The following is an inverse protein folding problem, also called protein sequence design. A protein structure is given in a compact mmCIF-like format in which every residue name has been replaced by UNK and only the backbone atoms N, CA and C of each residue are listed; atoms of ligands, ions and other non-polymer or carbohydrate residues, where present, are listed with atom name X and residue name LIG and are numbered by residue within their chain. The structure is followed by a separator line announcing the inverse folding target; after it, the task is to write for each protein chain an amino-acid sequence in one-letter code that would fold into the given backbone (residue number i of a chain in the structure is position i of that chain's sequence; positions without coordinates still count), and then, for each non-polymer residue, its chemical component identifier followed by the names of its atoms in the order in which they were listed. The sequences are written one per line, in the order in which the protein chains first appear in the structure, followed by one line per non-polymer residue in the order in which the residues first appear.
data_IF_759463428294
#
_entry.id   IF_759463428294
#
_cell.length_a   1.000
_cell.length_b   1.000
_cell.length_c   1.000
_cell.angle_alpha   90.00
_cell.angle_beta   90.00
_cell.angle_gamma   90.00
#
_symmetry.space_group_name_H-M   'P 1'
#
loop_
_entity.id
_entity.type
_entity.pdbx_description
1 polymer ?
#
# COMPACT_ATOMS: atom_id res chain seq x y z
N UNK A 1 38.64 4.03 -30.19
CA UNK A 1 38.88 3.92 -30.93
C UNK A 1 38.31 3.64 -32.12
N UNK A 2 37.65 4.41 -32.72
CA UNK A 2 37.00 4.01 -33.67
C UNK A 2 37.76 3.97 -35.29
N UNK A 3 37.32 3.71 -35.97
CA UNK A 3 37.91 3.55 -37.37
C UNK A 3 37.71 4.43 -38.54
N UNK A 4 38.53 5.49 -39.28
CA UNK A 4 38.23 6.25 -39.88
C UNK A 4 37.79 5.62 -41.26
N UNK A 5 37.07 6.41 -42.01
CA UNK A 5 36.11 6.22 -43.44
C UNK A 5 35.49 5.25 -43.58
N UNK A 6 34.25 4.87 -43.27
CA UNK A 6 33.26 4.61 -44.86
C UNK A 6 32.24 5.64 -44.79
N UNK A 7 32.11 6.61 -45.78
CA UNK A 7 31.32 7.31 -45.89
C UNK A 7 30.26 6.39 -47.07
N UNK A 8 29.29 5.30 -46.65
CA UNK A 8 27.99 5.25 -46.80
C UNK A 8 26.78 5.55 -46.72
N UNK A 9 26.60 6.54 -48.03
CA UNK A 9 25.03 7.33 -48.09
C UNK A 9 24.04 6.02 -48.26
N UNK A 10 23.75 5.21 -47.52
CA UNK A 10 22.39 4.38 -47.32
C UNK A 10 20.82 5.12 -47.60
N UNK A 11 20.90 5.49 -48.89
CA UNK A 11 19.49 5.70 -49.57
C UNK A 11 19.56 4.64 -49.61
N UNK A 12 17.70 3.88 -48.91
CA UNK A 12 17.32 2.33 -49.18
C UNK A 12 16.23 2.68 -50.52
N UNK A 13 17.30 2.31 -51.58
CA UNK A 13 16.44 1.67 -52.84
C UNK A 13 15.66 0.36 -52.81
N UNK A 14 14.45 -0.10 -52.61
CA UNK A 14 13.76 -0.98 -52.45
C UNK A 14 13.26 -1.22 -53.76
N UNK A 15 14.49 -2.76 -53.99
CA UNK A 15 13.93 -3.00 -56.41
C UNK A 15 12.31 -4.15 -55.88
N UNK A 16 11.37 -3.28 -56.38
CA UNK A 16 10.13 -3.86 -56.55
C UNK A 16 9.88 -3.61 -58.37
N UNK A 17 9.95 -4.30 -59.18
CA UNK A 17 9.59 -3.67 -60.40
C UNK A 17 9.64 -2.50 -61.18
N UNK A 18 10.61 -2.56 -61.93
CA UNK A 18 11.16 -1.34 -62.66
C UNK A 18 10.24 0.14 -62.41
N UNK A 19 10.12 1.10 -60.89
CA UNK A 19 9.85 1.66 -60.77
C UNK A 19 10.79 2.50 -59.39
N UNK A 20 11.25 3.73 -59.92
CA UNK A 20 11.97 4.35 -58.93
C UNK A 20 11.73 4.82 -57.86
N UNK A 21 10.85 4.20 -56.71
CA UNK A 21 10.44 4.75 -55.65
C UNK A 21 11.31 5.43 -54.72
N UNK A 22 11.48 6.81 -54.72
CA UNK A 22 12.18 7.89 -53.95
C UNK A 22 11.75 8.33 -52.47
N UNK A 23 12.05 7.81 -51.16
CA UNK A 23 11.03 8.22 -50.03
C UNK A 23 11.74 9.69 -50.08
N UNK A 24 10.97 10.41 -49.81
CA UNK A 24 11.05 11.70 -49.24
C UNK A 24 12.22 11.93 -47.22
N UNK A 25 13.03 12.53 -47.70
CA UNK A 25 14.09 13.00 -46.84
C UNK A 25 13.11 13.41 -45.45
N UNK A 26 12.34 14.14 -45.36
CA UNK A 26 11.56 14.49 -44.30
C UNK A 26 10.45 13.02 -43.96
N UNK A 27 10.28 12.26 -44.81
CA UNK A 27 9.45 11.16 -44.43
C UNK A 27 10.67 10.08 -43.69
N UNK A 28 11.45 10.16 -44.29
CA UNK A 28 12.99 9.67 -43.62
C UNK A 28 13.10 10.00 -42.35
N UNK A 29 13.21 11.29 -42.10
CA UNK A 29 13.46 11.54 -40.80
C UNK A 29 12.70 11.39 -39.90
N UNK A 30 11.00 11.48 -40.19
CA UNK A 30 10.06 11.34 -39.54
C UNK A 30 9.98 10.37 -38.60
N UNK A 31 9.84 9.12 -39.80
CA UNK A 31 10.32 7.55 -39.56
C UNK A 31 11.54 6.62 -38.49
N UNK A 32 12.54 7.99 -39.00
CA UNK A 32 13.88 7.76 -37.77
C UNK A 32 13.51 8.23 -36.61
N UNK A 33 13.14 9.13 -36.24
CA UNK A 33 11.98 9.59 -35.10
C UNK A 33 10.63 8.79 -34.52
N UNK A 34 10.28 8.68 -35.41
CA UNK A 34 9.43 7.46 -34.72
C UNK A 34 9.93 6.55 -33.92
N UNK A 35 10.95 5.65 -34.49
CA UNK A 35 11.37 4.41 -34.10
C UNK A 35 12.39 4.86 -32.94
N UNK A 36 12.77 6.14 -32.98
CA UNK A 36 13.63 6.43 -32.31
C UNK A 36 12.23 6.59 -30.60
N UNK A 37 11.65 7.39 -30.98
CA UNK A 37 10.61 7.42 -29.56
C UNK A 37 9.86 5.97 -29.19
N UNK A 38 9.59 4.89 -30.22
CA UNK A 38 9.13 4.26 -29.52
C UNK A 38 9.85 3.44 -28.74
N UNK A 39 11.36 2.81 -29.66
CA UNK A 39 12.76 2.61 -28.92
C UNK A 39 12.13 3.18 -27.13
N UNK A 40 12.27 4.55 -26.88
CA UNK A 40 12.48 5.30 -25.62
C UNK A 40 11.51 5.01 -24.67
N UNK A 41 10.03 5.10 -25.64
CA UNK A 41 8.49 4.38 -24.84
C UNK A 41 8.83 3.22 -24.38
N UNK A 42 9.75 2.15 -25.06
CA UNK A 42 9.96 0.82 -24.70
C UNK A 42 10.68 0.16 -23.63
N UNK A 43 11.86 1.18 -23.71
CA UNK A 43 12.56 1.40 -22.32
C UNK A 43 11.99 1.30 -21.29
N UNK A 44 11.26 3.09 -21.19
CA UNK A 44 10.68 3.56 -20.04
C UNK A 44 10.13 2.55 -19.66
N UNK A 45 8.98 1.81 -20.58
CA UNK A 45 8.02 1.26 -19.94
C UNK A 45 8.81 -0.35 -19.01
N UNK A 46 9.68 -0.89 -19.70
CA UNK A 46 10.56 -1.95 -19.37
C UNK A 46 10.86 -1.33 -17.34
N UNK A 47 11.73 -0.16 -17.53
CA UNK A 47 12.18 0.27 -16.51
C UNK A 47 11.06 0.39 -15.05
N UNK A 48 9.75 1.21 -15.43
CA UNK A 48 8.26 1.21 -14.83
C UNK A 48 7.96 0.10 -14.44
N UNK A 49 8.13 -1.54 -15.52
CA UNK A 49 7.40 -2.70 -14.88
C UNK A 49 8.22 -2.99 -13.36
N UNK A 50 10.06 -3.22 -14.19
CA UNK A 50 11.05 -3.62 -12.85
C UNK A 50 10.66 -2.85 -11.41
N UNK A 51 10.84 -1.09 -11.76
CA UNK A 51 10.39 -0.47 -10.31
C UNK A 51 9.14 -1.40 -9.86
N UNK A 52 8.35 -1.16 -10.17
CA UNK A 52 6.75 -1.96 -9.89
C UNK A 52 6.96 -3.50 -9.84
N UNK A 53 7.89 -4.29 -9.87
CA UNK A 53 8.05 -5.50 -9.27
C UNK A 53 8.75 -5.42 -7.69
N UNK A 54 9.71 -4.81 -7.67
CA UNK A 54 10.55 -4.15 -6.63
C UNK A 54 10.13 -4.03 -5.61
N UNK A 55 9.21 -2.90 -5.99
CA UNK A 55 8.10 -2.80 -4.85
C UNK A 55 7.07 -3.35 -4.16
N UNK A 56 6.38 -4.25 -5.39
CA UNK A 56 5.84 -5.22 -5.17
C UNK A 56 6.38 -6.31 -4.13
N UNK A 57 7.86 -6.60 -4.08
CA UNK A 57 8.63 -7.24 -3.30
C UNK A 57 8.63 -7.09 -2.40
N UNK A 58 8.94 -5.92 -1.68
CA UNK A 58 8.97 -4.37 -0.91
C UNK A 58 7.64 -5.34 -0.10
N UNK A 59 7.12 -4.63 -0.68
CA UNK A 59 5.49 -4.54 -0.01
C UNK A 59 5.54 -5.78 0.49
N UNK A 60 5.10 -6.97 -0.10
CA UNK A 60 4.76 -8.77 0.01
C UNK A 60 5.79 -8.71 1.40
N UNK A 61 7.24 -8.74 1.20
CA UNK A 61 8.32 -8.89 2.62
C UNK A 61 7.36 -7.79 4.20
N UNK A 62 7.32 -6.63 3.73
CA UNK A 62 6.31 -6.04 4.97
C UNK A 62 5.30 -6.72 5.14
N UNK A 63 3.84 -6.77 4.26
CA UNK A 63 2.91 -7.39 4.62
C UNK A 63 3.15 -8.69 5.60
N UNK A 64 4.17 -9.52 5.07
CA UNK A 64 4.76 -10.71 5.63
C UNK A 64 4.71 -10.77 7.20
N UNK A 65 5.83 -9.54 7.53
CA UNK A 65 6.09 -9.33 8.97
C UNK A 65 5.20 -8.84 9.56
N UNK A 66 4.60 -7.93 9.03
CA UNK A 66 2.90 -7.48 9.88
C UNK A 66 2.15 -8.90 10.14
N UNK A 67 2.27 -9.46 9.44
CA UNK A 67 1.43 -11.09 9.39
C UNK A 67 1.93 -12.29 10.45
N UNK A 68 3.23 -11.93 10.49
CA UNK A 68 3.83 -12.50 11.59
C UNK A 68 3.76 -12.02 12.95
N UNK A 69 3.33 -10.61 13.14
CA UNK A 69 3.13 -9.92 14.39
C UNK A 69 1.85 -10.33 14.89
N UNK A 70 1.27 -9.88 14.12
CA UNK A 70 -0.72 -10.35 14.10
C UNK A 70 -0.72 -11.66 14.82
N UNK A 71 -0.27 -12.70 13.99
CA UNK A 71 0.05 -14.11 14.48
C UNK A 71 0.43 -14.71 15.80
N UNK A 72 1.42 -13.89 15.59
CA UNK A 72 2.24 -13.70 17.40
C UNK A 72 1.18 -13.47 18.13
N UNK A 73 0.67 -11.88 18.41
CA UNK A 73 -0.39 -12.32 19.20
C UNK A 73 -1.68 -12.89 19.11
N UNK A 74 -2.42 -13.37 18.55
CA UNK A 74 -3.41 -14.16 18.05
C UNK A 74 -2.91 -15.57 19.06
N UNK A 75 -1.37 -15.98 18.64
CA UNK A 75 -1.33 -17.19 19.52
C UNK A 75 -0.58 -17.30 21.04
N UNK A 76 0.00 -15.54 21.68
CA UNK A 76 0.23 -15.39 22.54
C UNK A 76 -1.22 -15.53 23.51
N UNK A 77 -2.47 -15.10 22.79
CA UNK A 77 -3.66 -14.66 23.45
C UNK A 77 -4.49 -16.12 24.08
N UNK A 78 -4.17 -16.81 22.72
CA UNK A 78 -4.48 -18.52 22.58
C UNK A 78 -4.37 -19.11 23.86
N UNK A 79 -2.65 -19.16 23.91
CA UNK A 79 -2.21 -19.42 24.92
C UNK A 79 -2.29 -19.26 26.08
N UNK A 80 -2.88 -17.86 26.48
CA UNK A 80 -3.21 -17.43 27.96
C UNK A 80 -4.55 -17.87 28.23
N UNK A 81 -5.22 -18.14 27.17
CA UNK A 81 -6.92 -18.56 27.61
C UNK A 81 -7.15 -19.87 27.59
N UNK A 82 -6.01 -20.54 27.07
CA UNK A 82 -5.58 -22.10 27.53
C UNK A 82 -5.38 -22.26 29.14
N UNK A 83 -4.32 -21.58 29.27
CA UNK A 83 -3.54 -21.48 30.72
C UNK A 83 -4.78 -21.22 31.60
N UNK A 84 -5.29 -19.80 31.29
CA UNK A 84 -5.84 -19.62 32.64
C UNK A 84 -7.30 -20.40 32.79
N UNK A 85 -7.90 -21.57 31.83
CA UNK A 85 -8.69 -22.39 31.95
C UNK A 85 -8.27 -23.78 32.38
N UNK A 86 -6.90 -24.07 32.79
CA UNK A 86 -6.24 -25.32 33.26
C UNK A 86 -6.14 -24.41 34.37
N UNK A 87 -5.51 -23.47 35.00
CA UNK A 87 -5.11 -22.92 36.37
C UNK A 87 -7.00 -22.95 36.93
N UNK A 88 -7.93 -22.57 36.09
CA UNK A 88 -9.33 -22.49 36.94
C UNK A 88 -9.62 -23.58 37.39
N UNK A 89 -9.82 -24.60 36.32
CA UNK A 89 -10.00 -26.59 36.87
C UNK A 89 -8.96 -26.91 37.74
N UNK A 90 -7.90 -26.25 38.21
CA UNK A 90 -7.03 -26.76 39.50
C UNK A 90 -7.52 -26.09 40.43
N UNK A 91 -7.72 -24.76 40.64
CA UNK A 91 -8.49 -24.35 41.74
C UNK A 91 -9.35 -25.04 42.22
N UNK A 92 -10.70 -25.79 41.10
CA UNK A 92 -11.42 -26.20 41.81
C UNK A 92 -11.34 -27.51 42.22
N UNK A 93 -10.16 -28.17 42.23
CA UNK A 93 -10.27 -29.60 42.76
C UNK A 93 -8.94 -29.29 44.02
N UNK A 94 -8.52 -28.23 44.42
CA UNK A 94 -7.44 -27.67 45.45
C UNK A 94 -8.39 -28.09 46.62
N UNK A 95 -8.99 -27.84 46.91
CA UNK A 95 -10.05 -27.85 48.26
C UNK A 95 -9.78 -29.66 48.83
N UNK A 96 -9.53 -30.94 47.67
CA UNK A 96 -9.50 -31.94 47.97
C UNK A 96 -8.37 -32.72 47.75
N UNK A 97 -6.57 -31.71 47.71
CA UNK A 97 -5.54 -31.81 47.11
C UNK A 97 -4.69 -32.27 48.19
N UNK A 98 -3.46 -33.01 47.70
CA UNK A 98 -2.13 -33.36 48.21
C UNK A 98 -1.45 -31.99 48.27
N UNK A 99 -0.23 -31.73 48.77
CA UNK A 99 0.38 -30.76 48.64
C UNK A 99 1.44 -30.49 47.73
N UNK A 100 1.44 -31.97 46.89
CA UNK A 100 1.89 -31.53 45.80
C UNK A 100 1.47 -31.02 44.33
N UNK A 101 -0.02 -31.19 44.76
CA UNK A 101 -1.37 -30.78 43.64
C UNK A 101 -0.75 -28.93 44.36
N UNK A 102 -0.86 -28.65 45.49
CA UNK A 102 -0.53 -27.05 45.80
C UNK A 102 0.06 -26.69 44.85
N UNK A 103 1.63 -27.08 45.04
CA UNK A 103 2.68 -26.57 44.47
C UNK A 103 2.13 -26.30 42.98
N UNK A 104 2.18 -27.84 42.29
CA UNK A 104 1.55 -27.35 40.58
C UNK A 104 0.88 -26.28 40.39
N UNK A 105 -0.23 -26.17 41.18
CA UNK A 105 -0.95 -24.95 41.24
C UNK A 105 -0.04 -23.77 40.87
N UNK A 106 0.51 -23.47 42.15
CA UNK A 106 1.45 -22.10 42.15
C UNK A 106 2.68 -21.88 40.95
N UNK A 107 2.92 -23.16 40.41
CA UNK A 107 3.64 -23.04 38.95
C UNK A 107 3.02 -22.71 37.79
N UNK A 108 1.91 -23.49 37.62
CA UNK A 108 1.00 -23.06 37.05
C UNK A 108 0.49 -21.64 36.81
N UNK A 109 -0.16 -20.69 38.30
CA UNK A 109 -0.17 -19.48 38.23
C UNK A 109 0.78 -18.51 38.02
N UNK A 110 2.48 -18.88 38.39
CA UNK A 110 3.42 -18.12 37.67
C UNK A 110 3.29 -18.19 36.21
N UNK A 111 3.34 -19.38 35.21
CA UNK A 111 3.47 -19.36 34.19
C UNK A 111 2.04 -18.91 33.77
N UNK A 112 0.81 -18.71 34.14
CA UNK A 112 0.20 -17.83 33.30
C UNK A 112 0.33 -16.12 33.47
N UNK A 113 1.05 -15.99 34.49
CA UNK A 113 1.80 -14.57 34.45
C UNK A 113 2.72 -13.92 33.82
N UNK A 114 3.42 -15.09 33.04
CA UNK A 114 4.59 -14.94 32.25
C UNK A 114 3.54 -14.81 31.15
N UNK A 115 2.64 -15.52 30.71
CA UNK A 115 1.60 -15.43 29.32
C UNK A 115 1.18 -14.24 29.34
N UNK A 116 0.50 -13.60 30.37
CA UNK A 116 -0.01 -12.33 30.25
C UNK A 116 0.94 -11.12 29.94
N UNK A 117 2.28 -11.37 30.76
CA UNK A 117 3.61 -10.28 29.91
C UNK A 117 3.70 -10.64 28.73
N UNK A 118 3.76 -11.86 28.11
CA UNK A 118 3.98 -12.14 26.64
C UNK A 118 3.05 -11.38 25.46
N UNK A 119 1.59 -11.59 26.36
CA UNK A 119 0.33 -11.21 25.84
C UNK A 119 0.80 -9.92 25.41
N UNK A 120 0.40 -8.71 26.74
CA UNK A 120 0.70 -7.54 27.04
C UNK A 120 1.78 -6.87 25.94
N UNK A 121 3.03 -7.39 25.74
CA UNK A 121 4.39 -7.22 24.80
C UNK A 121 3.36 -7.41 23.70
N UNK A 122 3.12 -8.34 23.10
CA UNK A 122 2.54 -8.86 21.62
C UNK A 122 1.66 -7.85 21.14
N UNK A 123 0.46 -7.53 22.31
CA UNK A 123 -0.39 -6.93 21.82
C UNK A 123 0.19 -5.20 21.79
N UNK A 124 1.09 -4.97 22.08
CA UNK A 124 1.17 -3.45 22.24
C UNK A 124 2.52 -3.48 20.78
N UNK A 125 3.19 -4.06 20.50
CA UNK A 125 4.06 -3.84 19.34
C UNK A 125 2.84 -4.40 17.97
N UNK A 126 2.14 -5.26 18.28
CA UNK A 126 0.83 -5.40 16.85
C UNK A 126 -0.30 -3.94 16.78
N UNK A 127 -0.10 -3.49 18.01
CA UNK A 127 -0.87 -2.07 17.63
C UNK A 127 0.34 -0.72 17.43
N UNK A 128 1.52 -0.73 17.87
CA UNK A 128 2.52 -0.03 17.14
C UNK A 128 2.53 -0.19 15.80
N UNK A 129 2.44 -1.31 15.32
CA UNK A 129 2.83 -1.51 13.63
C UNK A 129 1.90 -0.93 12.81
N UNK A 130 0.39 -1.71 13.56
CA UNK A 130 -1.01 -0.73 12.87
C UNK A 130 -1.26 0.24 13.07
N UNK A 131 -0.79 1.29 13.83
CA UNK A 131 -0.94 2.90 14.08
C UNK A 131 -0.32 3.70 12.30
N UNK A 132 -1.42 4.48 12.25
CA UNK A 132 -0.69 5.37 11.40
C UNK A 132 -1.73 6.57 10.64
N UNK A 133 -1.74 7.04 9.48
CA UNK A 133 -2.00 8.22 9.21
C UNK A 133 -3.34 7.05 7.71
N UNK A 134 -4.23 7.21 7.25
CA UNK A 134 -5.14 7.47 6.33
C UNK A 134 -5.14 8.57 5.58
N UNK A 135 -4.67 8.43 4.42
CA UNK A 135 -4.89 9.52 3.48
C UNK A 135 -5.83 9.50 2.57
N UNK A 136 -6.32 11.03 2.07
CA UNK A 136 -6.94 11.27 0.89
C UNK A 136 -6.96 12.23 0.31
N UNK A 137 -6.09 11.85 -1.18
CA UNK A 137 -5.82 12.79 -2.25
C UNK A 137 -6.19 12.73 -3.30
N UNK A 138 -5.71 13.91 -4.12
CA UNK A 138 -6.64 13.81 -5.50
C UNK A 138 -5.83 14.47 -6.71
N UNK A 139 -5.42 14.14 -8.09
CA UNK A 139 -4.70 14.73 -8.70
C UNK A 139 -5.25 15.26 -10.31
N UNK A 140 -6.12 16.34 -10.15
CA UNK A 140 -7.63 16.14 -11.61
C UNK A 140 -6.88 16.09 -12.90
N UNK A 141 -4.99 16.37 -12.62
CA UNK A 141 -4.72 16.75 -14.36
C UNK A 141 -4.28 15.47 -14.86
N UNK A 142 -4.07 14.59 -13.96
CA UNK A 142 -3.49 13.29 -14.46
C UNK A 142 -4.82 12.16 -14.16
N UNK A 143 -5.85 12.51 -13.07
CA UNK A 143 -6.74 11.29 -13.44
C UNK A 143 -8.01 11.84 -13.43
N UNK A 144 -8.26 12.80 -13.57
CA UNK A 144 -9.90 13.42 -13.78
C UNK A 144 -10.43 14.20 -12.70
N UNK A 145 -11.21 14.73 -12.83
CA UNK A 145 -12.27 15.35 -11.83
C UNK A 145 -13.01 14.04 -10.93
N UNK A 146 -13.24 14.13 -10.04
CA UNK A 146 -14.01 13.07 -8.98
C UNK A 146 -13.16 11.60 -8.73
N UNK A 147 -11.65 11.71 -9.68
CA UNK A 147 -11.20 10.64 -8.89
C UNK A 147 -9.98 10.68 -7.98
N UNK A 148 -10.48 10.37 -6.60
CA UNK A 148 -9.32 10.40 -5.19
C UNK A 148 -8.55 9.12 -5.32
N UNK A 149 -7.48 9.17 -4.58
CA UNK A 149 -6.57 7.79 -4.10
C UNK A 149 -7.15 7.87 -2.16
N UNK A 150 -7.68 6.71 -1.90
CA UNK A 150 -7.70 6.36 -0.08
C UNK A 150 -6.09 5.63 -0.43
N UNK A 151 -5.59 5.73 0.67
CA UNK A 151 -4.28 4.55 1.50
C UNK A 151 -4.13 5.15 2.66
N UNK A 152 -3.10 4.04 3.16
CA UNK A 152 -2.42 5.03 4.36
C UNK A 152 -0.84 4.47 4.30
N UNK A 153 -0.67 5.57 5.48
CA UNK A 153 1.02 5.87 5.47
C UNK A 153 1.49 5.26 6.92
N UNK A 154 2.33 5.07 7.51
CA UNK A 154 2.99 4.65 8.66
C UNK A 154 3.77 5.80 8.93
N UNK A 155 4.19 6.92 8.29
CA UNK A 155 4.99 7.76 8.22
C UNK A 155 5.12 8.73 9.48
N UNK A 156 6.06 9.53 9.97
CA UNK A 156 5.72 10.31 11.25
C UNK A 156 4.71 11.58 10.86
N UNK A 157 5.29 12.10 9.37
CA UNK A 157 4.15 13.08 8.50
C UNK A 157 3.99 12.39 7.25
N UNK A 158 2.38 12.44 7.38
CA UNK A 158 2.46 11.80 5.93
C UNK A 158 2.41 13.23 4.95
N UNK A 159 2.75 13.96 4.76
CA UNK A 159 2.95 14.87 3.62
C UNK A 159 4.36 14.29 3.08
N UNK A 160 5.27 13.64 3.81
CA UNK A 160 6.21 13.11 2.69
C UNK A 160 5.89 11.95 2.07
N UNK A 161 4.71 11.12 2.44
CA UNK A 161 4.33 10.09 1.11
C UNK A 161 3.63 10.78 0.48
N UNK A 162 3.11 11.86 0.54
CA UNK A 162 2.01 12.54 -0.63
C UNK A 162 3.13 12.90 -1.64
N UNK A 163 4.45 13.65 -0.98
CA UNK A 163 5.56 14.31 -2.03
C UNK A 163 6.09 12.83 -2.98
N UNK A 164 6.48 11.75 -2.05
CA UNK A 164 7.12 10.49 -2.84
C UNK A 164 6.24 10.08 -3.87
N UNK A 165 4.61 10.16 -3.72
CA UNK A 165 3.73 9.60 -4.77
C UNK A 165 3.54 10.35 -6.14
N UNK A 166 3.79 11.40 -5.42
CA UNK A 166 4.18 13.11 -6.74
C UNK A 166 5.09 12.81 -7.93
N UNK A 167 6.16 12.67 -7.28
CA UNK A 167 7.38 12.84 -7.84
C UNK A 167 8.01 11.57 -8.68
N UNK A 168 7.06 10.44 -8.83
CA UNK A 168 7.28 9.19 -8.99
C UNK A 168 7.14 9.29 -10.46
N UNK A 169 6.07 9.87 -10.98
CA UNK A 169 5.09 9.61 -12.26
C UNK A 169 4.14 10.72 -12.82
N UNK A 170 3.44 11.77 -12.00
CA UNK A 170 2.73 12.88 -12.44
C UNK A 170 3.20 14.43 -12.45
N UNK A 171 2.86 15.00 -13.63
CA UNK A 171 3.37 16.09 -13.55
C UNK A 171 2.74 17.47 -12.95
N UNK A 172 2.04 17.18 -12.04
CA UNK A 172 1.89 18.13 -10.76
C UNK A 172 1.68 17.24 -9.64
N UNK A 173 2.48 17.58 -8.48
CA UNK A 173 1.66 17.44 -6.68
C UNK A 173 0.00 17.20 -7.14
N UNK A 174 0.38 16.18 -6.14
CA UNK A 174 -1.20 15.91 -5.20
C UNK A 174 -1.78 16.96 -4.31
N UNK A 175 -3.10 17.05 -4.85
CA UNK A 175 -3.90 17.72 -3.74
C UNK A 175 -4.19 16.50 -2.64
N UNK A 176 -4.57 17.80 -1.01
CA UNK A 176 -4.49 17.12 -0.39
C UNK A 176 -5.90 16.99 0.40
N UNK A 177 -6.54 16.02 0.62
CA UNK A 177 -8.11 16.88 0.97
C UNK A 177 -8.09 16.21 2.25
N UNK A 178 -7.75 15.38 3.24
CA UNK A 178 -7.61 14.97 4.30
C UNK A 178 -6.67 13.92 4.91
N UNK A 179 -6.17 14.09 6.28
CA UNK A 179 -5.19 13.00 6.92
C UNK A 179 -6.15 12.70 8.31
N UNK A 180 -6.16 11.21 8.32
CA UNK A 180 -6.60 10.81 9.65
C UNK A 180 -5.73 9.93 10.04
N UNK A 181 -5.48 10.22 11.34
CA UNK A 181 -4.49 8.89 12.86
C UNK A 181 -5.51 8.14 12.94
N UNK A 182 -5.30 7.06 12.95
CA UNK A 182 -5.65 6.02 13.81
C UNK A 182 -4.93 5.15 14.26
N UNK A 183 -4.85 4.06 15.42
CA UNK A 183 -4.77 3.13 15.97
C UNK A 183 -4.20 1.68 15.34
N UNK A 184 -5.39 1.53 14.18
CA UNK A 184 -5.53 0.75 13.35
C UNK A 184 -5.78 1.34 11.71
N UNK A 185 -4.52 1.97 11.04
CA UNK A 185 -4.98 2.45 9.51
C UNK A 185 -5.43 1.45 8.56
N UNK A 186 -4.88 0.15 8.60
CA UNK A 186 -5.34 -0.80 8.19
C UNK A 186 -6.61 -1.23 7.54
N UNK A 187 -7.36 -0.91 9.21
CA UNK A 187 -8.40 -1.73 9.40
C UNK A 187 -9.21 -0.58 8.73
N UNK A 188 -9.06 0.55 8.98
CA UNK A 188 -10.02 1.91 8.19
C UNK A 188 -9.53 2.12 6.92
N UNK A 189 -8.83 2.07 6.57
CA UNK A 189 -8.41 1.50 4.83
C UNK A 189 -8.89 0.75 3.97
N UNK A 190 -9.21 -0.54 4.60
CA UNK A 190 -10.15 -1.44 4.58
C UNK A 190 -11.72 -1.15 4.27
N UNK A 191 -11.92 -0.70 5.87
CA UNK A 191 -13.63 -0.03 5.76
C UNK A 191 -13.48 0.54 4.40
N UNK A 192 -12.90 1.80 4.19
CA UNK A 192 -13.27 2.96 2.88
C UNK A 192 -13.31 2.27 1.41
N UNK A 193 -12.26 1.18 1.32
CA UNK A 193 -11.82 0.54 0.60
C UNK A 193 -13.01 -0.62 -0.19
N UNK A 194 -14.05 -1.17 0.92
CA UNK A 194 -15.13 -1.60 1.06
C UNK A 194 -16.31 -0.81 0.70
N UNK A 195 -16.33 0.14 1.28
CA UNK A 195 -17.29 1.14 0.86
C UNK A 195 -17.94 1.78 -0.48
N UNK A 196 -16.61 1.95 -0.67
CA UNK A 196 -16.28 2.55 -2.66
C UNK A 196 -16.06 1.35 -3.84
N UNK A 197 -16.09 0.05 -2.99
CA UNK A 197 -15.53 -0.87 -3.88
C UNK A 197 -16.08 -0.77 -5.52
N UNK A 198 -16.99 -0.43 -5.58
CA UNK A 198 -18.22 -0.61 -7.10
C UNK A 198 -17.69 1.02 -7.80
N UNK A 199 -17.01 1.78 -7.43
CA UNK A 199 -16.99 3.37 -7.77
C UNK A 199 -14.81 2.62 -7.59
N UNK A 200 -14.31 1.32 -7.98
CA UNK A 200 -12.80 1.71 -8.31
C UNK A 200 -12.37 1.77 -9.86
N UNK A 201 -11.48 2.70 -10.11
CA UNK A 201 -11.37 3.07 -11.61
C UNK A 201 -10.43 2.28 -12.29
N UNK A 202 -9.74 1.09 -11.34
CA UNK A 202 -9.02 -0.26 -11.87
C UNK A 202 -9.59 -1.23 -11.62
N UNK A 203 -10.67 -1.68 -12.29
CA UNK A 203 -11.35 -3.21 -12.25
C UNK A 203 -9.98 -3.93 -12.36
N UNK A 204 -9.08 -4.12 -13.11
CA UNK A 204 -8.00 -5.27 -13.72
C UNK A 204 -6.87 -5.31 -12.78
N UNK A 205 -6.65 -3.90 -11.81
CA UNK A 205 -5.38 -4.07 -11.06
C UNK A 205 -5.69 -3.15 -10.14
N UNK A 206 -6.35 -3.86 -8.58
CA UNK A 206 -7.07 -3.37 -7.37
C UNK A 206 -5.37 -2.98 -6.80
N UNK A 207 -4.50 -2.94 -6.60
CA UNK A 207 -3.60 -2.16 -6.29
C UNK A 207 -3.46 -0.67 -6.48
N UNK A 208 -4.55 -0.48 -7.27
CA UNK A 208 -4.04 0.96 -8.04
C UNK A 208 -5.55 1.67 -7.02
N UNK A 209 -5.44 1.80 -6.10
CA UNK A 209 -6.30 2.52 -5.23
C UNK A 209 -7.04 3.78 -5.11
N UNK A 210 -7.55 3.94 -6.32
CA UNK A 210 -8.30 5.10 -6.80
C UNK A 210 -9.74 5.13 -7.07
N UNK A 211 -10.86 5.90 -6.61
CA UNK A 211 -11.95 5.46 -6.54
C UNK A 211 -12.68 6.88 -7.38
N UNK A 212 -13.98 6.68 -8.20
CA UNK A 212 -14.78 7.76 -8.73
C UNK A 212 -15.64 8.01 -7.36
N UNK A 213 -15.06 9.15 -6.61
CA UNK A 213 -15.05 9.46 -5.53
C UNK A 213 -15.10 10.96 -5.04
N UNK A 214 -15.84 11.99 -4.77
CA UNK A 214 -15.34 13.13 -4.29
C UNK A 214 -15.15 13.18 -3.20
N UNK A 215 -14.06 13.90 -2.39
CA UNK A 215 -13.40 13.68 -1.33
C UNK A 215 -14.65 14.22 0.01
N UNK A 216 -15.47 14.60 -0.14
CA UNK A 216 -16.63 14.98 0.48
C UNK A 216 -17.46 13.39 1.09
N UNK A 217 -17.55 12.80 0.11
CA UNK A 217 -18.06 11.41 0.30
C UNK A 217 -17.43 10.93 1.63
N UNK A 218 -16.04 10.81 0.76
CA UNK A 218 -14.75 9.82 1.91
C UNK A 218 -14.92 10.59 3.25
N UNK A 219 -14.81 11.79 3.28
CA UNK A 219 -14.89 12.18 4.65
C UNK A 219 -16.33 12.23 5.29
N UNK A 220 -17.38 11.98 4.68
CA UNK A 220 -18.76 11.55 5.37
C UNK A 220 -18.32 9.83 5.48
N UNK A 221 -17.57 9.21 5.45
CA UNK A 221 -17.53 7.64 5.63
C UNK A 221 -16.55 7.63 6.75
N UNK A 222 -15.81 8.55 6.76
CA UNK A 222 -15.14 8.79 8.22
C UNK A 222 -15.66 8.92 9.27
N UNK A 223 -16.61 10.13 8.94
CA UNK A 223 -17.07 10.62 10.40
C UNK A 223 -18.29 9.49 10.51
N UNK A 224 -18.80 8.32 9.87
CA UNK A 224 -19.52 7.61 9.85
C UNK A 224 -18.73 6.60 10.54
N UNK A 225 -17.57 5.95 10.40
CA UNK A 225 -16.96 4.98 10.79
C UNK A 225 -16.93 5.63 12.37
N UNK A 226 -16.45 6.01 12.81
CA UNK A 226 -15.39 6.97 14.02
C UNK A 226 -16.26 8.22 14.03
N UNK A 227 -16.77 8.94 15.19
CA UNK A 227 -16.73 10.39 15.08
C UNK A 227 -15.83 11.04 15.84
N UNK A 228 -15.21 10.38 16.89
CA UNK A 228 -14.30 10.93 17.42
C UNK A 228 -12.85 10.68 17.04
N UNK A 229 -12.91 10.43 15.57
CA UNK A 229 -11.35 10.89 14.86
C UNK A 229 -10.97 12.39 14.81
N UNK A 230 -9.32 12.13 14.91
CA UNK A 230 -9.26 13.54 14.39
C UNK A 230 -9.10 13.54 12.94
N UNK A 231 -9.71 14.25 12.07
CA UNK A 231 -9.62 14.24 10.77
C UNK A 231 -8.95 15.63 10.65
N UNK A 232 -7.69 15.63 10.26
CA UNK A 232 -6.84 17.14 9.47
C UNK A 232 -7.54 17.47 8.21
N UNK A 233 -8.18 18.26 8.41
CA UNK A 233 -8.78 18.74 6.99
C UNK A 233 -8.07 19.79 5.90
N UNK A 234 -7.57 19.26 4.67
CA UNK A 234 -6.36 19.96 4.14
C UNK A 234 -7.78 20.35 2.41
N UNK A 235 -7.68 21.81 2.23
CA UNK A 235 -8.11 22.14 1.19
C UNK A 235 -9.66 21.34 0.28
N UNK A 236 -10.39 21.34 1.59
CA UNK A 236 -11.99 20.73 1.11
C UNK A 236 -12.56 22.46 0.20
N UNK A 237 -12.44 22.24 -0.87
CA UNK A 237 -13.58 23.53 -1.67
C UNK A 237 -14.55 22.65 -1.77
N UNK A 238 -15.77 22.84 -0.69
CA UNK A 238 -16.90 22.60 -0.20
C UNK A 238 -17.91 23.15 -1.58
N UNK A 239 -17.41 23.25 -2.43
CA UNK A 239 -18.60 23.57 -3.77
C UNK A 239 -19.29 22.55 -4.23
N UNK A 240 -20.48 22.69 -3.38
CA UNK A 240 -21.84 22.17 -4.02
C UNK A 240 -22.48 22.87 -4.72
#
# INVERSE_FOLDING_TARGET
MFPPNLKYLIVPVCYFMGIRQYLSNEYLKLKTEEFRLSYELNQLNLEIKDIEREEAKILREAEREEGRIIAAAEKAEKERIIMEKLVAEELAKLESSTEEQRALYKLHQQELEILREKERRAISLAQLTRAGYVYVISNEMSFGKGVCKIGMTRRADPNDRVKELGDASVPELFDVHAFVFTEDAPTLEKYLHNSFAEQRVNLVNNRKEFFYVMPADVIEQLERYDKSININYFDVNLNK
#
